data_IF_977324524547
#
_entry.id   IF_977324524547
#
_cell.length_a   1.000
_cell.length_b   1.000
_cell.length_c   1.000
_cell.angle_alpha   90.00
_cell.angle_beta   90.00
_cell.angle_gamma   90.00
#
_symmetry.space_group_name_H-M   'P 1'
#
loop_
_entity.id
_entity.type
_entity.pdbx_description
1 polymer ?
#
# COMPACT_ATOMS: atom_id res chain seq x y z
N UNK A 1 12.62 53.17 -15.29
CA UNK A 1 13.77 51.69 -15.46
C UNK A 1 12.93 50.82 -14.63
N UNK A 2 11.99 50.61 -15.17
CA UNK A 2 11.34 49.07 -14.18
C UNK A 2 12.25 48.16 -13.94
N UNK A 3 12.71 47.43 -13.07
CA UNK A 3 13.10 46.86 -12.61
C UNK A 3 12.21 45.24 -12.91
N UNK A 4 12.63 44.48 -14.30
CA UNK A 4 12.57 43.03 -14.09
C UNK A 4 12.71 42.30 -12.95
N UNK A 5 11.64 42.17 -12.48
CA UNK A 5 11.38 40.61 -11.21
C UNK A 5 11.29 40.12 -11.83
N UNK A 6 11.94 39.03 -12.86
CA UNK A 6 11.97 38.13 -13.66
C UNK A 6 12.18 36.73 -12.27
N UNK A 7 10.57 36.11 -11.86
CA UNK A 7 10.31 34.96 -11.47
C UNK A 7 12.41 34.04 -11.21
N UNK A 8 12.53 34.08 -9.78
CA UNK A 8 13.36 33.44 -9.56
C UNK A 8 12.17 32.30 -9.21
N UNK A 9 11.32 31.32 -9.85
CA UNK A 9 11.07 30.08 -9.43
C UNK A 9 11.56 29.38 -8.33
N UNK A 10 11.07 28.86 -7.29
CA UNK A 10 11.11 28.51 -5.96
C UNK A 10 12.18 27.56 -6.92
N UNK A 11 13.40 27.03 -5.74
CA UNK A 11 14.16 25.09 -6.42
C UNK A 11 13.17 24.69 -5.98
N UNK A 12 12.02 24.53 -5.54
CA UNK A 12 11.62 23.11 -5.42
C UNK A 12 10.43 23.29 -6.42
N UNK A 13 9.50 23.52 -6.92
CA UNK A 13 8.78 24.30 -7.96
C UNK A 13 9.80 23.68 -9.61
N UNK A 14 10.71 23.52 -9.66
CA UNK A 14 11.53 23.46 -10.36
C UNK A 14 11.39 21.73 -10.65
N UNK A 15 12.04 21.65 -9.32
CA UNK A 15 12.25 20.15 -8.99
C UNK A 15 11.00 19.48 -9.29
N UNK A 16 9.69 19.89 -8.94
CA UNK A 16 8.23 19.43 -9.15
C UNK A 16 8.21 19.11 -10.48
N UNK A 17 8.26 19.77 -11.23
CA UNK A 17 8.08 19.91 -13.11
C UNK A 17 8.79 19.03 -13.60
N UNK A 18 10.23 18.90 -13.11
CA UNK A 18 10.99 18.12 -13.53
C UNK A 18 10.70 16.58 -13.05
N UNK A 19 10.21 16.27 -12.08
CA UNK A 19 10.10 15.05 -12.07
C UNK A 19 8.77 14.70 -12.71
N UNK A 20 7.56 15.53 -12.92
CA UNK A 20 6.39 15.16 -13.02
C UNK A 20 6.40 15.02 -14.68
N UNK A 21 7.47 16.07 -15.84
CA UNK A 21 7.91 15.46 -16.97
C UNK A 21 8.05 14.56 -17.29
N UNK A 22 8.57 13.25 -16.16
CA UNK A 22 9.51 12.04 -16.59
C UNK A 22 8.41 10.89 -15.73
N UNK A 23 8.44 10.72 -14.36
CA UNK A 23 7.59 10.24 -14.24
C UNK A 23 5.62 10.33 -14.04
N UNK A 24 5.50 11.47 -14.64
CA UNK A 24 3.78 11.49 -14.64
C UNK A 24 3.36 10.31 -15.98
N UNK A 25 3.78 9.80 -16.38
CA UNK A 25 3.11 8.61 -17.76
C UNK A 25 3.46 7.47 -17.34
N UNK A 26 4.13 6.96 -15.57
CA UNK A 26 4.15 5.84 -15.30
C UNK A 26 4.10 5.49 -13.72
N UNK A 27 3.99 4.58 -13.34
CA UNK A 27 3.95 4.43 -11.83
C UNK A 27 5.17 3.16 -11.48
N UNK A 28 5.31 3.93 -10.18
CA UNK A 28 6.83 2.55 -9.78
C UNK A 28 6.45 1.03 -10.04
N UNK A 29 4.94 0.58 -9.96
CA UNK A 29 4.79 -0.77 -10.46
C UNK A 29 5.71 -1.38 -11.85
N UNK A 30 5.61 -0.39 -12.62
CA UNK A 30 5.90 -0.28 -14.08
C UNK A 30 7.21 -1.17 -14.35
N UNK A 31 7.59 -2.03 -15.24
CA UNK A 31 9.05 -2.13 -15.65
C UNK A 31 9.82 -1.60 -16.34
N UNK A 32 9.33 -0.23 -16.83
CA UNK A 32 10.34 0.73 -17.48
C UNK A 32 9.81 1.80 -16.50
N UNK A 33 9.59 2.12 -15.41
CA UNK A 33 9.62 3.58 -14.96
C UNK A 33 10.88 3.86 -14.23
N UNK A 34 11.01 5.20 -14.86
CA UNK A 34 12.31 5.91 -15.17
C UNK A 34 13.01 6.63 -13.77
N UNK A 35 13.15 5.54 -12.82
CA UNK A 35 13.97 5.52 -11.18
C UNK A 35 14.99 6.27 -11.47
N UNK A 36 16.11 5.87 -12.36
CA UNK A 36 17.73 6.62 -12.27
C UNK A 36 17.00 8.18 -12.61
N UNK A 37 16.48 8.49 -13.88
CA UNK A 37 16.16 9.88 -14.03
C UNK A 37 15.68 11.25 -13.14
N UNK A 38 14.61 10.62 -12.29
CA UNK A 38 14.09 10.76 -11.61
C UNK A 38 15.47 11.15 -10.32
N UNK A 39 15.64 10.24 -10.16
CA UNK A 39 16.97 10.52 -9.19
C UNK A 39 18.08 11.47 -9.39
N UNK A 40 18.18 11.68 -10.41
CA UNK A 40 19.14 12.75 -11.20
C UNK A 40 19.20 14.08 -10.77
N UNK A 41 17.55 14.39 -11.26
CA UNK A 41 16.92 15.63 -10.57
C UNK A 41 16.94 15.73 -8.81
N UNK A 42 16.38 14.82 -8.10
CA UNK A 42 17.12 15.13 -6.60
C UNK A 42 18.58 15.21 -6.23
N UNK A 43 19.71 14.43 -6.86
CA UNK A 43 21.00 14.81 -6.74
C UNK A 43 20.83 16.11 -7.11
N UNK A 44 20.89 16.77 -8.38
CA UNK A 44 20.87 17.87 -8.57
C UNK A 44 20.32 19.20 -7.92
N UNK A 45 18.76 19.23 -7.71
CA UNK A 45 18.30 19.60 -6.45
C UNK A 45 19.07 19.61 -5.20
N UNK A 46 19.89 18.72 -4.41
CA UNK A 46 20.08 19.11 -3.38
C UNK A 46 21.75 19.35 -3.36
N UNK A 47 22.89 19.45 -4.94
CA UNK A 47 24.06 19.88 -5.21
C UNK A 47 23.65 21.35 -5.01
N UNK A 48 22.59 21.82 -5.74
CA UNK A 48 21.96 23.31 -5.57
C UNK A 48 22.03 23.98 -4.50
N UNK A 49 21.40 23.18 -3.46
CA UNK A 49 20.93 23.60 -2.19
C UNK A 49 22.47 23.93 -1.03
N UNK A 50 23.42 23.39 -1.17
CA UNK A 50 24.38 23.21 -0.99
C UNK A 50 24.76 22.02 0.44
N UNK A 51 25.43 22.07 1.47
CA UNK A 51 25.74 21.28 1.97
C UNK A 51 25.37 20.96 3.35
N UNK A 52 24.07 20.31 3.19
CA UNK A 52 23.60 19.79 4.44
C UNK A 52 23.85 18.57 5.30
N UNK A 53 23.15 18.26 6.44
CA UNK A 53 23.56 17.26 7.11
C UNK A 53 22.34 16.27 6.57
N UNK A 54 22.79 15.12 6.89
CA UNK A 54 21.30 13.95 6.45
C UNK A 54 20.23 14.52 6.86
N UNK A 55 20.18 15.20 8.39
CA UNK A 55 19.06 15.12 9.06
C UNK A 55 18.15 16.58 8.52
N UNK A 56 18.79 17.62 7.79
CA UNK A 56 18.34 18.36 7.04
C UNK A 56 17.63 18.18 6.09
N UNK A 57 19.09 17.13 5.08
CA UNK A 57 18.37 16.34 3.71
C UNK A 57 17.26 15.70 4.11
N UNK A 58 16.51 15.23 5.45
CA UNK A 58 15.53 14.04 5.40
C UNK A 58 14.44 15.19 5.76
N UNK A 59 14.30 16.06 6.30
CA UNK A 59 13.50 17.11 6.46
C UNK A 59 13.00 17.96 5.18
N UNK A 60 13.85 18.50 4.52
CA UNK A 60 13.48 18.93 3.47
C UNK A 60 12.93 17.93 2.53
N UNK A 61 13.64 16.73 2.00
CA UNK A 61 12.97 15.49 0.68
C UNK A 61 11.65 15.39 1.04
N UNK A 62 11.11 15.59 2.86
CA UNK A 62 9.77 15.41 3.29
C UNK A 62 9.50 16.02 3.18
N UNK A 63 9.33 17.44 2.78
CA UNK A 63 8.77 18.73 2.90
C UNK A 63 8.15 18.54 1.29
N UNK A 64 9.43 18.47 0.12
CA UNK A 64 8.85 18.11 -1.09
C UNK A 64 8.00 16.80 -1.52
N UNK A 65 8.36 16.20 -0.98
CA UNK A 65 7.04 14.71 -1.19
C UNK A 65 5.80 14.95 -0.52
N UNK A 66 5.43 15.53 0.44
CA UNK A 66 4.57 15.79 1.16
C UNK A 66 3.48 16.77 0.05
N UNK A 67 4.07 17.83 -0.61
CA UNK A 67 3.81 19.10 -1.39
C UNK A 67 3.63 18.44 -2.85
N UNK A 68 4.06 16.99 -2.75
CA UNK A 68 3.45 16.58 -4.27
C UNK A 68 2.32 15.79 -4.42
N UNK A 69 1.92 16.04 -5.69
CA UNK A 69 0.42 15.06 -5.56
C UNK A 69 1.06 13.80 -5.78
N UNK A 70 1.25 13.21 -6.96
CA UNK A 70 2.16 12.23 -6.74
C UNK A 70 3.27 11.73 -5.92
N UNK A 71 2.59 11.37 -4.37
CA UNK A 71 3.73 11.17 -3.60
C UNK A 71 4.33 9.95 -3.72
N UNK A 72 4.17 9.00 -4.75
CA UNK A 72 4.68 7.61 -4.96
C UNK A 72 5.94 8.19 -6.09
N UNK A 73 5.82 8.81 -7.10
CA UNK A 73 6.37 9.51 -7.66
C UNK A 73 8.01 10.03 -6.95
N UNK A 74 7.22 11.24 -6.29
CA UNK A 74 8.44 11.79 -5.40
C UNK A 74 9.13 11.13 -4.53
N UNK A 75 8.48 9.90 -3.55
CA UNK A 75 9.55 9.03 -3.11
C UNK A 75 10.25 7.95 -3.78
N UNK A 76 10.21 7.85 -5.31
CA UNK A 76 10.87 6.82 -6.39
C UNK A 76 12.22 8.30 -6.54
N UNK A 77 11.83 9.31 -6.57
CA UNK A 77 13.06 10.33 -7.06
C UNK A 77 13.93 10.60 -5.47
N UNK A 78 13.56 10.69 -4.23
CA UNK A 78 14.34 10.87 -3.36
C UNK A 78 14.39 9.96 -2.35
N UNK A 79 14.27 8.49 -2.63
CA UNK A 79 14.22 7.47 -1.51
C UNK A 79 15.23 7.30 -1.47
N UNK A 80 16.60 7.40 -2.16
CA UNK A 80 17.94 6.97 -2.68
C UNK A 80 18.69 7.72 -1.83
N UNK A 81 18.95 9.14 -1.30
CA UNK A 81 19.23 9.88 -0.81
C UNK A 81 18.68 10.09 0.92
N UNK A 82 17.62 9.53 1.21
CA UNK A 82 16.79 9.82 2.06
C UNK A 82 17.39 8.49 3.11
N UNK A 83 17.35 9.18 4.72
CA UNK A 83 17.89 7.60 5.75
C UNK A 83 16.58 6.89 6.20
N UNK A 84 16.93 5.76 6.61
CA UNK A 84 15.58 4.73 6.47
C UNK A 84 14.59 4.88 7.18
N UNK A 85 14.88 5.88 8.55
CA UNK A 85 13.81 6.20 9.29
C UNK A 85 13.29 7.62 8.92
N UNK A 86 13.46 7.98 7.67
CA UNK A 86 12.84 9.17 7.48
C UNK A 86 11.96 8.51 6.64
N UNK A 87 12.31 7.72 5.23
CA UNK A 87 11.20 7.10 4.91
C UNK A 87 10.05 6.23 5.70
N UNK A 88 10.36 5.26 6.42
CA UNK A 88 9.24 4.56 7.13
C UNK A 88 8.33 5.93 7.75
N UNK A 89 9.03 7.20 7.96
CA UNK A 89 7.97 8.02 8.67
C UNK A 89 6.98 8.20 7.98
N UNK A 90 7.79 8.83 6.76
CA UNK A 90 7.07 8.98 5.56
C UNK A 90 5.63 7.80 4.96
N UNK A 91 6.20 6.80 5.13
CA UNK A 91 5.05 5.81 4.67
C UNK A 91 4.34 5.55 5.85
N UNK A 92 4.03 5.96 6.90
CA UNK A 92 3.05 5.50 7.74
C UNK A 92 1.52 5.12 7.42
N UNK A 93 1.95 3.89 7.49
CA UNK A 93 0.18 3.02 7.27
C UNK A 93 -1.31 4.32 7.52
N UNK A 94 -1.08 4.04 8.50
CA UNK A 94 -2.48 4.77 9.38
C UNK A 94 -2.48 6.47 8.90
N UNK A 95 -1.15 7.15 8.28
CA UNK A 95 -1.73 8.19 7.77
C UNK A 95 -1.69 8.21 6.17
N UNK A 96 -0.92 7.11 5.55
CA UNK A 96 -1.29 6.85 4.09
C UNK A 96 -2.44 6.22 3.93
N UNK A 97 -2.99 5.73 4.64
CA UNK A 97 -4.63 4.91 4.07
C UNK A 97 -5.75 5.01 4.96
N UNK A 98 -6.80 5.88 4.74
CA UNK A 98 -7.98 6.54 4.92
C UNK A 98 -8.69 5.20 5.82
N UNK A 99 -9.14 5.48 7.19
CA UNK A 99 -9.73 4.43 7.56
C UNK A 99 -11.27 3.92 6.59
N UNK A 100 -11.72 2.96 6.53
CA UNK A 100 -12.74 1.71 6.02
C UNK A 100 -12.72 2.28 4.39
N UNK A 101 -12.43 3.56 3.96
CA UNK A 101 -12.88 3.50 2.39
C UNK A 101 -11.79 3.07 2.09
N UNK A 102 -10.46 2.59 2.08
CA UNK A 102 -9.10 2.59 1.72
C UNK A 102 -8.74 3.35 0.86
N UNK A 103 -9.02 4.73 1.11
CA UNK A 103 -8.71 6.05 -0.02
C UNK A 103 -7.00 6.35 0.52
N UNK A 104 -5.96 6.29 -0.59
CA UNK A 104 -4.25 5.89 -0.79
C UNK A 104 -4.23 4.88 -0.78
N UNK A 105 -4.82 4.03 -0.71
CA UNK A 105 -3.86 2.37 -0.50
C UNK A 105 -3.16 2.06 -1.75
N UNK A 106 -4.05 2.02 -2.85
CA UNK A 106 -2.95 1.78 -4.56
C UNK A 106 -1.83 3.34 -4.35
N UNK A 107 -1.60 4.35 -3.75
CA UNK A 107 -0.16 5.41 -3.60
C UNK A 107 0.08 4.65 -2.34
N UNK A 108 -0.03 4.43 -1.65
CA UNK A 108 0.46 3.99 -0.17
C UNK A 108 1.49 2.32 -0.82
N UNK A 109 1.18 1.46 -1.27
CA UNK A 109 1.76 0.05 -2.15
C UNK A 109 2.80 0.70 -3.04
N UNK A 110 1.82 1.68 -4.24
CA UNK A 110 3.23 1.70 -5.26
C UNK A 110 4.49 2.87 -4.41
N UNK A 111 3.83 3.62 -3.11
CA UNK A 111 5.15 4.07 -2.57
C UNK A 111 6.09 3.49 -1.54
N UNK A 112 5.87 1.91 -1.27
CA UNK A 112 6.09 0.96 -0.97
C UNK A 112 7.57 0.51 -2.04
N UNK A 113 6.79 0.00 -3.26
CA UNK A 113 7.79 -0.59 -4.15
C UNK A 113 8.73 0.61 -5.00
N UNK A 114 8.36 2.12 -5.04
CA UNK A 114 8.98 3.07 -4.79
C UNK A 114 10.45 3.37 -3.79
N UNK A 115 9.97 3.42 -2.66
CA UNK A 115 10.89 3.42 -1.67
C UNK A 115 11.86 1.66 -1.74
N UNK A 116 11.83 0.88 -1.61
CA UNK A 116 12.24 -0.40 -2.00
C UNK A 116 13.43 -0.01 -2.93
N UNK A 117 13.23 0.45 -4.15
CA UNK A 117 13.93 0.74 -5.56
C UNK A 117 15.19 1.74 -4.89
N UNK A 118 15.36 2.48 -3.83
CA UNK A 118 16.00 3.33 -3.80
C UNK A 118 16.82 3.53 -2.21
N UNK A 119 15.78 2.70 -1.59
CA UNK A 119 16.18 2.45 0.01
C UNK A 119 15.58 0.84 0.41
N UNK A 120 16.37 -0.41 0.25
CA UNK A 120 16.42 -1.51 0.81
C UNK A 120 16.30 -1.66 1.74
N UNK A 121 17.05 -0.66 2.61
CA UNK A 121 17.37 -0.65 4.30
C UNK A 121 15.91 -0.21 5.00
N UNK A 122 15.23 0.69 4.51
CA UNK A 122 13.78 0.72 4.86
C UNK A 122 13.09 0.23 4.53
N UNK A 123 12.66 -0.20 3.18
CA UNK A 123 11.58 -1.52 3.02
C UNK A 123 12.32 -2.87 2.09
N UNK A 124 11.72 -3.57 2.76
CA UNK A 124 12.33 -5.10 2.38
C UNK A 124 12.00 -5.27 0.85
N UNK A 125 12.84 -6.74 -0.19
CA UNK A 125 12.25 -6.99 -1.16
C UNK A 125 10.95 -7.44 -0.59
N UNK A 126 10.18 -8.43 0.05
CA UNK A 126 9.37 -9.35 0.55
C UNK A 126 7.75 -8.03 0.76
N UNK A 127 8.27 -7.05 1.00
CA UNK A 127 7.08 -5.98 1.33
C UNK A 127 6.67 -5.31 -0.04
N UNK A 128 7.81 -4.89 -0.92
CA UNK A 128 7.37 -4.25 -2.21
C UNK A 128 6.71 -5.47 -2.82
N UNK A 129 7.53 -6.75 -2.44
CA UNK A 129 6.58 -7.48 -3.70
C UNK A 129 4.91 -8.06 -3.55
N UNK A 130 4.95 -7.95 -1.82
CA UNK A 130 3.56 -7.97 -1.71
C UNK A 130 2.86 -6.65 -1.93
N UNK A 131 3.42 -5.75 -1.96
CA UNK A 131 2.85 -4.14 -2.39
C UNK A 131 2.24 -4.53 -4.33
N UNK A 132 3.40 -5.06 -4.88
CA UNK A 132 2.75 -5.29 -6.46
C UNK A 132 1.68 -6.21 -6.47
N UNK A 133 1.71 -7.22 -6.00
CA UNK A 133 0.65 -8.73 -5.71
C UNK A 133 -0.77 -7.89 -5.18
N UNK A 134 -0.55 -6.93 -4.34
CA UNK A 134 -1.79 -6.05 -3.61
C UNK A 134 -2.14 -5.15 -4.44
N UNK A 135 -1.65 -4.08 -5.30
CA UNK A 135 -2.06 -3.32 -6.47
C UNK A 135 -3.46 -3.40 -7.34
N UNK A 136 -3.69 -4.86 -7.62
CA UNK A 136 -4.80 -5.05 -8.45
C UNK A 136 -6.16 -5.25 -7.57
N UNK A 137 -5.92 -5.61 -5.97
CA UNK A 137 -7.00 -5.47 -4.82
C UNK A 137 -6.83 -3.83 -4.44
N UNK A 138 -6.22 -3.38 -4.81
CA UNK A 138 -5.81 -1.77 -4.13
C UNK A 138 -7.24 -1.27 -5.19
N UNK A 139 -8.12 -0.79 -4.42
CA UNK A 139 -10.04 -0.51 -4.62
C UNK A 139 -9.96 0.27 -3.44
N UNK A 140 -11.31 1.60 -3.64
CA UNK A 140 -11.70 2.58 -2.52
C UNK A 140 -13.17 2.39 -2.69
N UNK A 141 -13.54 2.63 -1.26
CA UNK A 141 -15.17 2.70 -1.37
C UNK A 141 -15.94 1.50 -0.49
N UNK A 142 -16.92 1.33 -0.75
CA UNK A 142 -17.93 -0.24 -0.49
C UNK A 142 -17.31 -1.48 -0.48
N UNK A 143 -16.85 -2.29 0.22
CA UNK A 143 -16.32 -3.11 -0.14
C UNK A 143 -15.03 -3.61 -0.68
N UNK A 144 -13.88 -2.49 -0.53
CA UNK A 144 -12.52 -2.65 -0.79
C UNK A 144 -11.97 -3.06 1.06
N UNK A 145 -12.55 -3.10 1.72
CA UNK A 145 -11.65 -4.11 2.80
C UNK A 145 -11.70 -5.64 2.29
N UNK A 146 -12.92 -6.07 1.58
CA UNK A 146 -12.85 -7.35 1.52
C UNK A 146 -12.50 -7.78 -0.08
N UNK A 147 -12.17 -7.12 -0.83
CA UNK A 147 -11.24 -6.93 -1.57
C UNK A 147 -9.51 -7.35 -1.41
N UNK A 148 -9.37 -6.22 -0.68
CA UNK A 148 -8.14 -6.21 -0.11
C UNK A 148 -7.90 -7.60 0.73
N UNK A 149 -8.49 -7.92 1.44
CA UNK A 149 -8.28 -9.29 2.46
C UNK A 149 -8.29 -10.20 1.50
N UNK A 150 -9.45 -10.40 0.45
CA UNK A 150 -8.83 -11.21 -0.56
C UNK A 150 -7.34 -11.26 -0.91
N UNK A 151 -7.25 -10.58 -1.78
CA UNK A 151 -5.99 -10.02 -2.10
C UNK A 151 -4.64 -10.28 -1.19
N UNK A 152 -4.83 -10.21 0.04
CA UNK A 152 -3.97 -10.12 0.93
C UNK A 152 -3.96 -12.11 1.97
N UNK A 153 -4.95 -12.48 1.55
CA UNK A 153 -4.88 -14.25 1.68
C UNK A 153 -4.51 -14.68 0.32
N UNK A 154 -4.51 -14.23 -0.54
CA UNK A 154 -3.95 -15.14 -2.09
C UNK A 154 -2.45 -14.67 -1.93
N UNK A 155 -1.89 -13.77 -1.59
CA UNK A 155 -0.61 -13.27 -1.52
C UNK A 155 0.08 -14.01 -0.24
N UNK A 156 -0.65 -14.48 0.86
CA UNK A 156 0.03 -14.89 1.95
C UNK A 156 -0.24 -16.71 1.71
N UNK A 157 -0.85 -16.88 1.05
CA UNK A 157 -0.83 -18.51 0.53
C UNK A 157 -0.08 -18.99 -0.20
N UNK A 158 0.70 -18.11 -1.46
CA UNK A 158 1.50 -18.23 -2.05
C UNK A 158 3.02 -17.74 -1.75
N UNK A 159 2.82 -17.25 -0.14
CA UNK A 159 4.32 -16.42 -0.06
C UNK A 159 4.72 -17.66 1.46
N UNK A 160 5.71 -18.17 1.27
CA UNK A 160 6.83 -18.79 2.45
C UNK A 160 6.94 -18.31 3.68
N UNK A 161 6.56 -17.68 4.03
CA UNK A 161 6.11 -16.47 5.11
C UNK A 161 5.62 -17.40 6.87
N UNK A 162 6.85 -17.24 7.68
CA UNK A 162 6.33 -18.02 8.88
C UNK A 162 5.48 -17.61 9.59
N UNK A 163 5.38 -15.59 9.71
CA UNK A 163 4.75 -15.32 10.75
C UNK A 163 4.76 -14.03 9.93
N UNK A 164 3.75 -13.35 9.85
CA UNK A 164 3.16 -11.65 9.51
C UNK A 164 4.31 -10.50 10.25
N UNK A 165 4.34 -11.03 11.28
CA UNK A 165 5.65 -9.97 12.36
C UNK A 165 6.34 -9.31 11.17
N UNK A 166 6.54 -10.27 10.27
CA UNK A 166 7.72 -9.71 9.13
C UNK A 166 7.69 -8.36 8.60
N UNK A 167 6.55 -8.35 7.88
CA UNK A 167 5.60 -7.71 7.07
C UNK A 167 4.34 -6.89 8.43
N UNK A 168 4.78 -6.34 9.50
CA UNK A 168 3.98 -5.17 10.11
C UNK A 168 3.01 -4.36 9.85
N UNK A 169 2.60 -3.98 8.74
CA UNK A 169 2.36 -3.18 8.17
C UNK A 169 1.06 -3.97 7.14
N UNK A 170 1.41 -4.80 6.69
CA UNK A 170 0.16 -6.21 6.26
C UNK A 170 -0.36 -6.63 6.91
N UNK A 171 -0.34 -6.88 8.44
CA UNK A 171 -0.32 -7.32 9.45
C UNK A 171 -1.46 -6.51 10.12
N UNK A 172 -1.55 -5.29 9.87
CA UNK A 172 -2.46 -4.11 10.52
C UNK A 172 -3.76 -4.04 9.44
N UNK A 173 -2.95 -4.35 7.98
CA UNK A 173 -4.17 -4.09 7.07
C UNK A 173 -4.85 -5.08 6.73
N UNK A 174 -4.17 -6.69 7.18
CA UNK A 174 -4.66 -7.79 6.76
C UNK A 174 -6.16 -7.83 8.16
N UNK A 175 -5.19 -7.07 9.47
CA UNK A 175 -6.44 -7.37 10.59
C UNK A 175 -8.07 -5.99 10.23
N UNK A 176 -7.47 -5.20 9.70
CA UNK A 176 -8.42 -4.43 9.80
C UNK A 176 -9.33 -4.63 8.49
N UNK A 177 -9.08 -5.11 7.31
CA UNK A 177 -9.72 -5.65 6.14
C UNK A 177 -10.69 -6.90 6.79
N UNK A 178 -10.10 -7.42 7.66
CA UNK A 178 -11.06 -9.16 8.20
C UNK A 178 -11.99 -8.11 8.75
N UNK A 179 -12.15 -7.24 9.82
CA UNK A 179 -12.79 -6.69 10.39
C UNK A 179 -14.05 -5.72 9.78
N UNK A 180 -13.65 -4.49 8.62
CA UNK A 180 -14.26 -4.38 8.22
C UNK A 180 -15.07 -5.25 7.06
N UNK A 181 -14.20 -6.25 6.29
CA UNK A 181 -15.11 -6.68 5.75
C UNK A 181 -16.54 -7.51 6.34
N UNK A 182 -16.01 -8.41 8.03
CA UNK A 182 -16.81 -8.92 8.81
C UNK A 182 -18.36 -8.34 9.25
N UNK A 183 -18.12 -6.44 9.35
CA UNK A 183 -18.99 -5.60 9.28
C UNK A 183 -19.78 -5.13 7.57
N UNK A 184 -19.16 -5.31 6.81
CA UNK A 184 -19.77 -5.09 5.12
C UNK A 184 -20.86 -6.53 5.22
N UNK A 185 -20.58 -7.89 5.49
CA UNK A 185 -21.17 -8.46 5.52
C UNK A 185 -22.20 -8.66 6.54
N UNK A 186 -22.20 -8.31 7.70
CA UNK A 186 -23.89 -7.88 9.05
C UNK A 186 -24.50 -6.78 7.86
N UNK A 187 -24.23 -5.61 7.49
CA UNK A 187 -24.97 -5.45 6.64
C UNK A 187 -25.49 -5.45 5.71
N UNK A 188 -24.86 -6.38 5.11
CA UNK A 188 -25.88 -7.21 3.66
C UNK A 188 -26.74 -8.04 4.71
N UNK A 189 -26.53 -8.86 5.41
CA UNK A 189 -27.79 -9.71 6.53
C UNK A 189 -28.86 -9.01 6.93
N UNK A 190 -28.16 -7.81 7.24
CA UNK A 190 -29.64 -6.54 8.08
C UNK A 190 -30.34 -5.93 7.19
N UNK A 191 -29.56 -5.81 5.49
CA UNK A 191 -30.30 -5.53 4.84
C UNK A 191 -31.24 -6.53 3.84
N UNK A 192 -30.92 -7.78 4.22
CA UNK A 192 -31.79 -8.95 3.48
C UNK A 192 -30.40 -8.80 1.97
N UNK A 193 -29.51 -8.10 1.91
CA UNK A 193 -29.07 -8.13 0.45
C UNK A 193 -27.98 -9.38 0.03
N UNK A 194 -29.36 -10.38 0.06
CA UNK A 194 -28.20 -11.75 -0.33
C UNK A 194 -27.57 -11.98 -1.18
N UNK A 195 -27.82 -11.46 -2.30
CA UNK A 195 -27.17 -11.80 -3.47
C UNK A 195 -25.52 -10.81 -3.58
N UNK A 196 -25.68 -10.15 -2.61
CA UNK A 196 -24.74 -9.04 -3.07
C UNK A 196 -23.38 -9.78 -1.57
N UNK A 197 -24.08 -10.42 -0.31
CA UNK A 197 -23.44 -11.24 0.19
C UNK A 197 -23.01 -12.29 -0.13
N UNK A 198 -23.46 -13.08 -0.82
CA UNK A 198 -23.44 -14.35 -1.62
C UNK A 198 -22.15 -13.84 -2.54
N UNK A 199 -22.07 -13.01 -3.51
CA UNK A 199 -20.95 -12.79 -4.32
C UNK A 199 -19.74 -12.48 -3.32
N UNK A 200 -19.65 -11.60 -2.57
CA UNK A 200 -18.88 -11.06 -1.44
C UNK A 200 -18.33 -12.05 -1.20
N UNK A 201 -18.57 -12.73 -0.82
CA UNK A 201 -17.94 -14.34 0.35
C UNK A 201 -17.60 -15.55 -0.91
N UNK A 202 -17.72 -15.27 -1.54
CA UNK A 202 -17.48 -16.58 -2.51
C UNK A 202 -16.01 -16.99 -2.53
N UNK A 203 -15.19 -16.50 -2.70
CA UNK A 203 -13.28 -16.42 -2.59
C UNK A 203 -13.35 -17.09 -1.14
N UNK A 204 -13.94 -16.76 0.21
CA UNK A 204 -13.37 -17.41 1.24
C UNK A 204 -13.69 -19.21 1.24
N UNK A 205 -14.63 -19.42 0.04
CA UNK A 205 -14.85 -20.81 0.09
C UNK A 205 -12.97 -22.03 -0.55
N UNK A 206 -12.23 -20.42 -1.19
CA UNK A 206 -11.27 -21.83 -1.73
C UNK A 206 -9.91 -21.24 -0.78
N UNK A 207 -10.39 -20.28 0.45
CA UNK A 207 -8.98 -20.59 1.36
C UNK A 207 -9.60 -22.05 2.22
N UNK A 208 -10.43 -22.06 2.56
CA UNK A 208 -10.95 -22.99 3.50
C UNK A 208 -10.45 -24.53 2.64
N UNK A 209 -10.71 -24.65 1.12
CA UNK A 209 -10.15 -25.67 0.60
C UNK A 209 -8.66 -26.10 0.52
N UNK A 210 -7.91 -24.80 0.92
CA UNK A 210 -5.85 -24.77 0.76
C UNK A 210 -5.44 -24.76 1.87
N UNK A 211 -6.46 -24.62 3.00
CA UNK A 211 -5.98 -24.73 4.71
C UNK A 211 -5.15 -26.25 4.54
N UNK A 212 -4.05 -26.45 5.50
CA UNK A 212 -3.34 -27.50 5.11
C UNK A 212 -4.44 -28.04 7.13
N UNK A 213 -4.26 -29.70 6.96
CA UNK A 213 -4.81 -30.15 7.83
C UNK A 213 -4.22 -29.67 9.64
N UNK A 214 -3.12 -29.62 9.61
CA UNK A 214 -2.29 -29.64 10.59
C UNK A 214 -0.92 -28.09 10.47
N UNK A 215 -1.68 -27.10 11.37
CA UNK A 215 -0.52 -26.00 11.62
C UNK A 215 0.48 -26.32 12.25
N UNK A 216 1.76 -26.36 11.43
CA UNK A 216 3.23 -26.32 12.01
C UNK A 216 3.32 -25.41 13.30
N UNK A 217 4.08 -25.58 14.45
CA UNK A 217 3.99 -24.54 15.55
C UNK A 217 4.96 -23.45 15.01
N UNK A 218 4.72 -22.20 15.64
CA UNK A 218 5.02 -21.30 15.53
C UNK A 218 4.44 -20.00 14.11
N UNK A 219 4.03 -21.16 13.27
CA UNK A 219 3.54 -20.06 12.23
C UNK A 219 1.94 -19.54 12.26
N UNK A 220 1.54 -18.11 11.91
CA UNK A 220 0.43 -17.56 11.95
C UNK A 220 -0.33 -17.63 10.74
N UNK A 221 -0.89 -18.75 10.95
CA UNK A 221 -2.00 -19.05 9.48
C UNK A 221 -3.29 -17.87 9.48
N UNK A 222 -3.50 -17.51 8.00
CA UNK A 222 -4.89 -16.57 7.60
C UNK A 222 -5.73 -17.25 8.40
N UNK A 223 -6.14 -18.36 9.34
CA UNK A 223 -7.69 -18.63 9.53
C UNK A 223 -6.81 -18.27 11.12
N UNK A 224 -5.92 -18.35 11.44
CA UNK A 224 -5.87 -17.36 12.75
C UNK A 224 -6.68 -15.92 12.97
N UNK A 225 -6.42 -15.21 11.90
CA UNK A 225 -6.39 -13.94 11.66
C UNK A 225 -7.56 -13.55 11.09
N UNK A 226 -8.25 -14.90 10.73
CA UNK A 226 -9.94 -14.77 10.77
C UNK A 226 -10.48 -15.06 11.53
N UNK A 227 -10.17 -16.04 12.25
CA UNK A 227 -11.00 -16.55 13.76
C UNK A 227 -10.64 -15.11 14.89
N UNK A 228 -9.57 -14.66 14.88
CA UNK A 228 -9.38 -13.49 15.78
C UNK A 228 -10.21 -12.28 15.52
N UNK A 229 -10.50 -11.70 14.69
CA UNK A 229 -11.04 -10.45 13.98
C UNK A 229 -12.32 -10.73 13.01
N UNK A 230 -12.85 -12.16 12.41
CA UNK A 230 -13.66 -12.27 11.91
C UNK A 230 -14.57 -13.48 12.23
N UNK A 231 -14.96 -13.94 13.36
CA UNK A 231 -15.40 -15.81 14.22
C UNK A 231 -16.23 -15.81 13.13
N UNK A 232 -17.02 -15.27 12.58
CA UNK A 232 -18.45 -16.49 11.67
C UNK A 232 -17.78 -16.75 10.26
N UNK A 233 -16.52 -16.34 9.82
CA UNK A 233 -16.36 -16.54 8.23
C UNK A 233 -16.20 -17.78 7.81
N UNK A 234 -16.09 -18.41 8.81
CA UNK A 234 -16.43 -20.13 8.53
C UNK A 234 -17.88 -19.95 7.84
N UNK A 235 -18.58 -19.80 8.92
CA UNK A 235 -20.20 -19.75 8.08
C UNK A 235 -20.59 -19.29 6.91
N UNK A 236 -19.80 -18.20 6.59
CA UNK A 236 -19.94 -17.15 5.27
C UNK A 236 -19.44 -18.11 4.47
N UNK A 237 -18.10 -18.55 4.47
CA UNK A 237 -17.09 -19.96 3.87
C UNK A 237 -18.29 -21.01 3.44
N UNK A 238 -18.98 -21.61 4.50
CA UNK A 238 -19.54 -22.90 4.22
C UNK A 238 -20.85 -22.61 3.70
N UNK A 239 -21.62 -21.36 3.70
CA UNK A 239 -22.79 -20.90 3.25
C UNK A 239 -23.01 -21.18 1.52
N UNK A 240 -24.02 -21.86 1.38
CA UNK A 240 -24.07 -22.18 -0.48
C UNK A 240 -25.88 -22.23 -0.37
N UNK A 241 -26.10 -20.68 -0.55
CA UNK A 241 -27.72 -20.84 -0.80
C UNK A 241 -27.98 -21.10 -1.90
N UNK A 242 -29.37 -21.56 -2.06
CA UNK A 242 -30.13 -21.77 -3.59
C UNK A 242 -30.01 -20.51 -4.69
N UNK A 243 -29.01 -19.84 -5.59
CA UNK A 243 -29.07 -19.13 -6.33
C UNK A 243 -30.66 -18.61 -6.63
N UNK A 244 -31.66 -19.63 -7.27
CA UNK A 244 -33.02 -19.16 -7.63
C UNK A 244 -33.89 -18.96 -6.84
N UNK A 245 -33.40 -18.90 -5.23
CA UNK A 245 -34.53 -18.54 -3.88
C UNK A 245 -33.82 -17.55 -3.14
N UNK A 246 -33.01 -16.62 -3.84
CA UNK A 246 -32.18 -15.38 -3.58
C UNK A 246 -32.17 -13.68 -4.53
#
# INVERSE_FOLDING_TARGET
>A
RTKMVLLRKKKSEAWHLQIDSVGSASRPSKPKFPYAALQQYTDYYIKKIGKLSTPETDIKLAILIQNHDARDIAIAACAHVMSPGAIKALLNLELCVAPATYYGLEMFLESLIAANSGNRTAISNLEAQWARDLIPYASHGIGAGGKLLEGLCNTLSKSHIPNMNVIPDFAVLMQRSARDFASQLEGFRIRCAWPAAHLSVSWLTTIKQSSPATTPPGNIQLEHILDAQFPTWRIWANWRPSLDRL
#
